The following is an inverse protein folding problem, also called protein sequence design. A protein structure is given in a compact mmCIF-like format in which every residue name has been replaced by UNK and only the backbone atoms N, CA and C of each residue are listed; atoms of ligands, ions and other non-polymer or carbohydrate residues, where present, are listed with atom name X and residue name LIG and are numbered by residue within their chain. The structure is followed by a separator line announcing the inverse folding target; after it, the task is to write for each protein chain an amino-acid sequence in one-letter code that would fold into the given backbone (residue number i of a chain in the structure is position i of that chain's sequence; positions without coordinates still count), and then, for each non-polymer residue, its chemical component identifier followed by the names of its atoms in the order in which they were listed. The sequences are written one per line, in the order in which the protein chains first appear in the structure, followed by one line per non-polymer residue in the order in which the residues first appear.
data_IF_051469444275
#
_entry.id   IF_051469444275
#
_cell.length_a   1.000
_cell.length_b   1.000
_cell.length_c   1.000
_cell.angle_alpha   90.00
_cell.angle_beta   90.00
_cell.angle_gamma   90.00
#
_symmetry.space_group_name_H-M   'P 1'
#
loop_
_entity.id
_entity.type
_entity.pdbx_description
1 polymer ?
#
# COMPACT_ATOMS: atom_id res chain seq x y z
N UNK A 1 12.17 14.77 34.10
CA UNK A 1 11.66 13.95 33.34
C UNK A 1 10.13 13.97 33.32
N UNK A 2 9.67 14.01 32.19
CA UNK A 2 8.54 14.20 32.28
C UNK A 2 7.53 13.08 32.04
N UNK A 3 6.45 12.42 32.86
CA UNK A 3 5.79 11.03 33.05
C UNK A 3 5.21 10.71 31.86
N UNK A 4 5.41 9.58 31.53
CA UNK A 4 4.75 8.36 30.51
C UNK A 4 3.46 9.60 30.58
N UNK A 5 2.38 9.37 31.82
CA UNK A 5 1.61 10.15 31.16
C UNK A 5 1.09 11.74 30.81
N UNK A 6 1.94 12.24 31.21
CA UNK A 6 2.47 13.79 30.33
C UNK A 6 1.96 13.25 28.86
N UNK A 7 2.49 12.27 28.26
CA UNK A 7 3.27 12.06 26.89
C UNK A 7 1.45 11.79 26.27
N UNK A 8 1.19 10.85 27.22
CA UNK A 8 -0.67 10.07 26.70
C UNK A 8 -1.02 10.94 26.16
N UNK A 9 -1.31 12.22 27.44
CA UNK A 9 -2.41 12.88 27.38
C UNK A 9 -1.88 13.99 25.97
N UNK A 10 -0.71 14.17 25.82
CA UNK A 10 -0.50 15.28 24.21
C UNK A 10 -1.12 14.33 22.83
N UNK A 11 -1.20 12.85 22.94
CA UNK A 11 -1.24 11.59 21.85
C UNK A 11 -2.66 12.03 21.71
N UNK A 12 -3.56 12.11 22.78
CA UNK A 12 -5.20 11.77 22.62
C UNK A 12 -6.03 10.68 22.12
N UNK A 13 -5.00 9.85 23.15
CA UNK A 13 -4.81 8.56 23.32
C UNK A 13 -6.16 7.80 24.36
N UNK A 14 -7.28 7.34 24.01
CA UNK A 14 -8.45 7.14 24.34
C UNK A 14 -8.24 5.50 24.64
N UNK A 15 -8.01 5.21 26.08
CA UNK A 15 -7.53 3.78 26.35
C UNK A 15 -8.60 3.16 25.29
N UNK A 16 -8.00 1.97 25.14
CA UNK A 16 -9.00 1.16 23.78
C UNK A 16 -9.76 0.33 24.71
N UNK A 17 -11.05 0.46 24.48
CA UNK A 17 -12.42 0.39 24.59
C UNK A 17 -12.37 -1.27 24.91
N UNK A 18 -13.10 -1.93 25.67
CA UNK A 18 -13.30 -3.02 26.09
C UNK A 18 -14.62 -4.28 26.02
N UNK A 19 -15.22 -3.12 24.90
CA UNK A 19 -16.46 -3.61 23.89
C UNK A 19 -15.97 -4.01 22.92
N UNK A 20 -16.30 -5.41 22.36
CA UNK A 20 -16.24 -5.80 20.58
C UNK A 20 -16.67 -4.56 20.02
N UNK A 21 -18.24 -4.36 20.28
CA UNK A 21 -18.68 -3.36 19.23
C UNK A 21 -18.38 -2.27 18.87
N UNK A 22 -17.68 -1.55 19.91
CA UNK A 22 -16.92 -0.24 20.15
C UNK A 22 -15.34 0.05 19.31
N UNK A 23 -14.92 -1.64 19.32
CA UNK A 23 -13.61 -2.20 18.08
C UNK A 23 -13.98 -2.04 17.15
N UNK A 24 -15.07 -2.55 17.03
CA UNK A 24 -15.64 -3.09 15.10
C UNK A 24 -15.84 -1.63 14.48
N UNK A 25 -16.58 -0.64 14.91
CA UNK A 25 -16.55 0.70 14.45
C UNK A 25 -15.29 1.44 14.74
N UNK A 26 -14.40 1.23 15.57
CA UNK A 26 -13.03 1.93 15.47
C UNK A 26 -12.48 1.21 13.89
N UNK A 27 -12.73 -0.23 13.95
CA UNK A 27 -11.88 -1.05 12.77
C UNK A 27 -12.51 -0.39 11.51
N UNK A 28 -13.71 0.14 11.47
CA UNK A 28 -15.23 0.12 10.38
C UNK A 28 -14.65 1.63 9.82
N UNK A 29 -14.43 2.89 10.59
CA UNK A 29 -13.65 4.03 10.53
C UNK A 29 -12.38 4.31 10.09
N UNK A 30 -11.49 3.17 10.86
CA UNK A 30 -10.25 3.26 10.44
C UNK A 30 -9.87 2.82 8.96
N UNK A 31 -11.01 1.62 8.52
CA UNK A 31 -10.87 1.21 7.45
C UNK A 31 -11.96 2.02 6.10
N UNK A 32 -12.81 2.68 6.88
CA UNK A 32 -13.27 3.68 5.87
C UNK A 32 -12.62 4.99 5.47
N UNK A 33 -11.31 5.56 6.08
CA UNK A 33 -10.45 6.56 6.73
C UNK A 33 -9.40 5.99 5.47
N UNK A 34 -8.87 4.77 5.51
CA UNK A 34 -8.71 4.19 4.32
C UNK A 34 -9.42 4.01 3.12
N UNK A 35 -10.59 3.89 3.27
CA UNK A 35 -11.16 4.07 1.65
C UNK A 35 -12.00 5.44 1.05
N UNK A 36 -11.74 6.64 1.99
CA UNK A 36 -11.30 8.33 1.67
C UNK A 36 -10.29 8.34 0.75
N UNK A 37 -8.98 7.19 0.94
CA UNK A 37 -8.24 7.02 -0.17
C UNK A 37 -8.50 6.78 -1.28
N UNK A 38 -7.87 7.31 -2.59
CA UNK A 38 -8.08 6.53 -3.31
C UNK A 38 -8.84 4.96 -3.44
N UNK A 39 -9.68 4.73 -4.07
CA UNK A 39 -9.90 2.81 -3.93
C UNK A 39 -9.15 2.08 -4.84
N UNK A 40 -8.72 0.92 -4.58
CA UNK A 40 -7.95 0.40 -5.04
C UNK A 40 -8.37 -0.31 -6.42
N UNK A 41 -7.59 0.08 -7.42
CA UNK A 41 -7.77 -0.33 -8.39
C UNK A 41 -7.46 -2.17 -8.85
N UNK A 42 -8.33 -2.38 -10.45
CA UNK A 42 -8.36 -3.53 -10.70
C UNK A 42 -7.04 -4.23 -11.00
N UNK A 43 -6.40 -5.01 -10.06
CA UNK A 43 -4.75 -5.57 -10.35
C UNK A 43 -4.61 -5.92 -11.82
N UNK A 44 -3.27 -5.63 -12.08
CA UNK A 44 -2.88 -5.85 -13.91
C UNK A 44 -2.49 -7.42 -13.65
N UNK A 45 -3.33 -8.00 -15.16
CA UNK A 45 -3.58 -9.23 -14.93
C UNK A 45 -3.28 -9.38 -16.93
N UNK A 46 -2.96 -10.86 -17.56
CA UNK A 46 -2.56 -11.35 -18.81
C UNK A 46 -3.89 -11.72 -19.53
N UNK A 47 -5.13 -10.96 -19.18
CA UNK A 47 -6.72 -11.03 -19.21
C UNK A 47 -7.31 -10.09 -19.74
N UNK A 48 -6.40 -8.75 -20.27
CA UNK A 48 -7.14 -7.54 -21.00
C UNK A 48 -7.87 -6.11 -20.02
N UNK A 49 -7.97 -6.39 -19.24
CA UNK A 49 -8.58 -5.26 -18.14
C UNK A 49 -8.25 -5.34 -16.84
N UNK A 50 -7.45 -3.85 -16.39
CA UNK A 50 -7.19 -2.72 -16.93
C UNK A 50 -5.80 -3.46 -18.39
N UNK A 51 -6.14 -2.34 -19.35
CA UNK A 51 -4.59 -2.34 -20.13
C UNK A 51 -3.55 -1.83 -19.23
N UNK A 52 -1.82 -1.63 -19.72
CA UNK A 52 -0.94 -1.46 -18.96
C UNK A 52 -1.49 0.34 -18.75
N UNK A 53 -1.42 0.57 -19.85
CA UNK A 53 -1.42 2.10 -19.81
C UNK A 53 -2.35 2.97 -18.39
N UNK A 54 -3.79 2.20 -18.64
CA UNK A 54 -4.88 2.68 -17.82
C UNK A 54 -4.27 2.35 -16.52
N UNK A 55 -3.90 1.29 -16.14
CA UNK A 55 -3.06 0.50 -14.75
C UNK A 55 -2.39 1.14 -14.11
N UNK A 56 -1.13 1.66 -15.20
CA UNK A 56 0.27 2.98 -14.69
C UNK A 56 -0.44 3.79 -14.32
N UNK A 57 -1.04 4.71 -15.10
CA UNK A 57 -1.74 5.81 -14.86
C UNK A 57 -2.90 6.00 -13.09
N UNK A 58 -3.12 4.73 -13.03
CA UNK A 58 -4.01 4.57 -11.19
C UNK A 58 -2.60 4.34 -10.59
N UNK A 59 -1.76 3.34 -11.10
CA UNK A 59 -0.90 3.43 -10.26
C UNK A 59 0.32 4.88 -9.20
N UNK A 60 0.47 5.34 -10.55
CA UNK A 60 0.92 6.62 -10.45
C UNK A 60 0.30 7.57 -9.84
N UNK A 61 -0.86 7.87 -9.54
CA UNK A 61 -2.20 8.99 -8.94
C UNK A 61 -2.19 7.93 -7.53
N UNK A 62 -2.43 6.85 -7.01
CA UNK A 62 -2.71 6.15 -5.76
C UNK A 62 -1.43 6.36 -5.22
N UNK A 63 0.25 6.09 -6.23
CA UNK A 63 1.32 6.33 -5.18
C UNK A 63 1.72 8.17 -4.95
N UNK A 64 1.15 9.08 -5.24
CA UNK A 64 1.01 10.36 -5.64
C UNK A 64 0.26 11.09 -4.38
N UNK A 65 -1.03 10.24 -4.44
CA UNK A 65 -1.91 11.08 -3.50
C UNK A 65 -2.05 10.36 -2.13
N UNK A 66 -1.47 9.28 -2.02
CA UNK A 66 -1.30 8.48 -0.42
C UNK A 66 0.45 8.61 -0.34
N UNK A 67 1.11 9.29 -0.75
CA UNK A 67 2.96 9.67 -0.77
C UNK A 67 3.33 9.90 0.81
N UNK A 68 2.00 9.79 1.81
CA UNK A 68 2.50 10.09 3.39
C UNK A 68 2.12 8.76 3.71
N UNK A 69 1.81 7.79 2.84
CA UNK A 69 1.83 6.17 3.34
C UNK A 69 3.06 5.69 2.69
N UNK A 70 3.48 5.73 1.75
CA UNK A 70 4.51 5.19 1.27
C UNK A 70 6.03 5.49 1.27
N UNK A 71 6.40 5.79 2.60
CA UNK A 71 7.42 6.44 2.86
C UNK A 71 8.72 5.90 2.28
N UNK A 72 8.85 4.74 1.68
CA UNK A 72 10.19 4.87 0.80
C UNK A 72 9.81 3.98 -0.16
N UNK A 73 10.91 3.35 -1.37
CA UNK A 73 10.62 2.78 -1.93
C UNK A 73 10.28 1.32 -2.04
N UNK A 74 10.56 0.90 -0.88
CA UNK A 74 10.04 -0.83 -0.37
C UNK A 74 8.72 -0.60 -0.45
N UNK A 75 7.85 0.42 0.39
CA UNK A 75 6.40 0.43 0.24
C UNK A 75 6.09 0.46 -0.84
N UNK A 76 6.23 1.38 -1.97
CA UNK A 76 5.78 1.90 -3.27
C UNK A 76 5.93 0.35 -3.89
N UNK A 77 7.27 -0.07 -4.37
CA UNK A 77 7.47 -1.43 -4.55
C UNK A 77 6.51 -3.05 -4.24
N UNK A 78 6.20 -2.78 -2.60
CA UNK A 78 5.11 -3.75 -1.88
C UNK A 78 3.77 -3.52 -2.54
N UNK A 79 3.46 -2.47 -2.84
CA UNK A 79 2.21 -2.00 -3.01
C UNK A 79 1.85 -2.36 -4.87
N UNK A 80 3.11 -2.06 -5.54
CA UNK A 80 2.58 -2.19 -6.79
C UNK A 80 2.80 -4.00 -7.27
N UNK A 81 3.99 -4.93 -6.42
CA UNK A 81 3.56 -6.52 -6.24
C UNK A 81 1.81 -6.40 -6.14
N UNK A 82 1.68 -6.02 -5.07
CA UNK A 82 -0.31 -6.74 -4.81
C UNK A 82 -0.88 -6.07 -5.47
N UNK A 83 -0.50 -4.78 -6.60
CA UNK A 83 -1.63 -4.86 -7.64
C UNK A 83 -1.25 -5.67 -9.07
N UNK A 84 -0.53 -6.47 -8.94
CA UNK A 84 -0.57 -7.66 -10.34
C UNK A 84 -0.80 -8.93 -9.59
N UNK A 85 -1.30 -9.30 -10.95
CA UNK A 85 -1.67 -11.15 -10.33
C UNK A 85 -1.57 -12.17 -11.56
N UNK A 86 -1.82 -13.21 -11.51
CA UNK A 86 -1.34 -14.36 -12.41
C UNK A 86 -0.02 -14.35 -13.13
N UNK A 87 0.06 -14.66 -14.44
CA UNK A 87 1.31 -14.44 -14.86
C UNK A 87 2.33 -13.30 -14.74
N UNK A 88 1.45 -11.97 -14.64
CA UNK A 88 2.40 -10.98 -14.13
C UNK A 88 3.09 -11.00 -13.42
N UNK A 89 2.23 -11.15 -12.02
CA UNK A 89 2.97 -11.14 -10.43
C UNK A 89 3.91 -12.25 -10.69
N UNK A 90 3.80 -13.49 -10.99
CA UNK A 90 4.85 -14.41 -11.74
C UNK A 90 6.43 -14.21 -11.93
N UNK A 91 6.19 -13.31 -13.20
CA UNK A 91 7.11 -13.06 -13.96
C UNK A 91 8.30 -12.01 -13.10
N UNK A 92 7.53 -10.67 -12.64
CA UNK A 92 7.98 -10.08 -10.96
C UNK A 92 8.69 -10.62 -10.08
N UNK A 93 8.18 -11.87 -9.70
CA UNK A 93 7.91 -12.18 -8.01
C UNK A 93 9.70 -12.91 -8.16
N UNK A 94 10.45 -12.59 -9.13
CA UNK A 94 11.95 -13.25 -9.03
C UNK A 94 12.64 -11.91 -8.40
N UNK A 95 12.51 -10.77 -9.29
CA UNK A 95 13.26 -9.66 -8.67
C UNK A 95 12.73 -8.63 -7.50
N UNK A 96 11.55 -9.21 -7.06
CA UNK A 96 11.02 -8.37 -5.69
C UNK A 96 12.04 -9.27 -4.46
N UNK A 97 12.65 -10.35 -4.52
CA UNK A 97 13.51 -10.49 -3.26
C UNK A 97 15.37 -10.09 -3.62
N UNK A 98 14.72 -9.28 -2.30
CA UNK A 98 16.17 -8.23 -1.81
C UNK A 98 17.46 -8.90 -1.99
N UNK A 99 17.69 -10.15 -2.04
CA UNK A 99 18.82 -11.32 -1.82
C UNK A 99 19.10 -11.29 -3.32
N UNK A 100 18.52 -11.36 -3.87
CA UNK A 100 18.74 -11.81 -5.77
C UNK A 100 20.03 -10.79 -6.03
N UNK A 101 20.65 -10.48 -7.08
CA UNK A 101 21.42 -10.00 -8.31
C UNK A 101 20.64 -8.83 -8.67
N UNK A 102 19.90 -9.16 -9.17
CA UNK A 102 18.84 -8.10 -10.14
C UNK A 102 17.51 -7.88 -9.59
N UNK A 103 17.52 -7.73 -8.20
CA UNK A 103 16.66 -7.27 -7.48
C UNK A 103 16.08 -5.89 -7.63
N UNK A 104 14.83 -5.25 -7.46
CA UNK A 104 14.17 -4.16 -8.06
C UNK A 104 14.75 -3.01 -6.86
N UNK A 105 14.91 -2.06 -7.20
CA UNK A 105 15.31 -0.73 -5.88
C UNK A 105 14.48 0.20 -6.14
N UNK A 106 13.35 0.18 -6.72
CA UNK A 106 12.17 1.22 -6.90
C UNK A 106 11.15 0.78 -7.83
N UNK A 107 9.75 1.42 -7.56
CA UNK A 107 8.34 1.25 -7.76
C UNK A 107 8.39 1.39 -9.64
N UNK A 108 9.38 2.16 -10.15
CA UNK A 108 9.87 2.90 -11.32
C UNK A 108 10.50 1.90 -12.16
N UNK A 109 11.38 1.19 -11.35
CA UNK A 109 12.01 -0.47 -12.28
C UNK A 109 10.87 -1.58 -12.53
N UNK A 110 10.35 -1.39 -11.56
CA UNK A 110 8.97 -2.44 -12.13
C UNK A 110 7.88 -1.86 -12.83
N UNK A 111 7.90 -0.78 -12.92
CA UNK A 111 6.75 -0.10 -14.58
C UNK A 111 7.57 -0.59 -15.47
N UNK A 112 8.80 -0.18 -15.26
CA UNK A 112 9.85 -0.28 -16.60
C UNK A 112 9.89 -1.72 -17.06
N UNK A 113 10.26 -2.69 -16.28
CA UNK A 113 9.65 -4.12 -16.46
C UNK A 113 8.73 -4.53 -17.37
N UNK A 114 7.59 -3.98 -16.90
CA UNK A 114 5.94 -3.92 -17.28
C UNK A 114 5.64 -3.83 -18.59
N UNK A 115 6.33 -2.35 -18.86
CA UNK A 115 6.30 -2.11 -20.01
C UNK A 115 6.66 -2.97 -21.54
#
# INVERSE_FOLDING_TARGET
MKTVAQALEQANYKEPSSNIAELCDQVQMLAAENEQMLADSKPLSNGKEPDFDQWYSRMMSKLAVNADHFLDDMAKMSYVENQTEGDVAHHIASHMQIDHLNCYTSAEEIFDHLK
#
